data_IF_719062418541
#
_entry.id   IF_719062418541
#
_cell.length_a   1.000
_cell.length_b   1.000
_cell.length_c   1.000
_cell.angle_alpha   90.00
_cell.angle_beta   90.00
_cell.angle_gamma   90.00
#
_symmetry.space_group_name_H-M   'P 1'
#
loop_
_entity.id
_entity.type
_entity.pdbx_description
1 polymer ?
#
# COMPACT_ATOMS: atom_id res chain seq x y z
N UNK A 1 8.49 -23.37 -35.59
CA UNK A 1 8.49 -22.61 -35.09
C UNK A 1 8.77 -21.80 -33.62
N UNK A 2 9.61 -21.83 -32.38
CA UNK A 2 9.61 -21.68 -31.30
C UNK A 2 8.97 -20.14 -30.89
N UNK A 3 7.80 -20.06 -30.21
CA UNK A 3 7.61 -18.98 -29.83
C UNK A 3 8.54 -18.86 -28.59
N UNK A 4 9.55 -17.83 -28.66
CA UNK A 4 10.61 -17.15 -28.13
C UNK A 4 9.60 -16.23 -27.39
N UNK A 5 8.91 -16.95 -25.91
CA UNK A 5 8.13 -16.51 -24.58
C UNK A 5 8.89 -15.48 -24.62
N UNK A 6 8.06 -14.27 -24.84
CA UNK A 6 8.82 -12.72 -24.03
C UNK A 6 8.39 -12.61 -22.58
N UNK A 7 9.70 -11.83 -22.20
CA UNK A 7 9.15 -11.85 -20.42
C UNK A 7 7.75 -10.68 -20.44
N UNK A 8 7.00 -11.69 -19.54
CA UNK A 8 5.87 -10.63 -19.28
C UNK A 8 6.14 -8.85 -18.92
N UNK A 9 5.66 -7.83 -19.03
CA UNK A 9 5.89 -6.28 -18.81
C UNK A 9 5.19 -6.14 -17.75
N UNK A 10 5.59 -5.89 -16.64
CA UNK A 10 4.70 -4.99 -15.70
C UNK A 10 5.11 -3.67 -15.40
N UNK A 11 4.04 -2.99 -15.17
CA UNK A 11 4.41 -1.48 -14.92
C UNK A 11 3.62 -1.10 -13.81
N UNK A 12 4.70 -0.92 -12.73
CA UNK A 12 4.31 -0.58 -11.23
C UNK A 12 4.78 0.81 -10.84
N UNK A 13 3.43 1.70 -10.37
CA UNK A 13 3.41 3.08 -9.71
C UNK A 13 3.24 2.82 -8.48
N UNK A 14 3.62 4.49 -8.04
CA UNK A 14 4.21 4.64 -6.55
C UNK A 14 5.08 3.44 -6.01
N UNK A 15 6.26 3.55 -7.11
CA UNK A 15 7.57 2.37 -6.91
C UNK A 15 8.55 2.67 -5.86
N UNK A 16 8.09 3.44 -5.14
CA UNK A 16 9.04 3.83 -4.32
C UNK A 16 8.40 3.70 -2.55
N UNK A 17 7.13 3.41 -2.74
CA UNK A 17 5.92 2.93 -1.34
C UNK A 17 6.64 1.26 -0.98
N UNK A 18 5.82 1.30 0.05
CA UNK A 18 6.37 0.02 0.82
C UNK A 18 6.11 -1.12 0.17
N UNK A 19 4.66 -1.15 -0.49
CA UNK A 19 4.14 -2.50 -1.42
C UNK A 19 4.68 -2.63 -2.05
N UNK A 20 5.04 -1.58 -2.95
CA UNK A 20 6.81 -2.01 -4.05
C UNK A 20 7.34 -2.65 -4.05
N UNK A 21 7.90 -2.26 -2.76
CA UNK A 21 9.18 -3.01 -2.50
C UNK A 21 9.52 -4.71 -2.26
N UNK A 22 7.88 -4.63 -2.18
CA UNK A 22 8.14 -6.62 -1.98
C UNK A 22 7.25 -6.90 -3.33
N UNK A 23 6.81 -6.29 -4.08
CA UNK A 23 6.10 -6.43 -5.33
C UNK A 23 7.11 -6.52 -6.41
N UNK A 24 7.50 -5.56 -6.27
CA UNK A 24 8.91 -5.75 -7.65
C UNK A 24 9.94 -6.63 -7.22
N UNK A 25 10.50 -7.75 -6.33
CA UNK A 25 11.10 -8.02 -6.15
C UNK A 25 10.60 -9.48 -6.41
N UNK A 26 9.24 -9.54 -6.05
CA UNK A 26 8.04 -10.92 -6.45
C UNK A 26 8.21 -10.98 -8.03
N UNK A 27 8.08 -9.52 -8.66
CA UNK A 27 7.89 -9.98 -9.96
C UNK A 27 9.13 -10.13 -11.28
N UNK A 28 10.58 -9.43 -10.62
CA UNK A 28 11.70 -10.25 -11.07
C UNK A 28 11.80 -11.66 -10.58
N UNK A 29 11.46 -12.17 -9.31
CA UNK A 29 11.69 -13.83 -9.50
C UNK A 29 10.68 -14.44 -10.45
N UNK A 30 9.55 -13.62 -10.44
CA UNK A 30 8.26 -14.69 -11.60
C UNK A 30 9.10 -14.36 -12.85
N UNK A 31 10.25 -13.68 -13.86
CA UNK A 31 10.77 -13.36 -14.46
C UNK A 31 10.08 -11.90 -15.57
N UNK A 32 9.79 -11.16 -14.75
CA UNK A 32 9.33 -10.46 -15.51
C UNK A 32 10.23 -9.08 -15.86
N UNK A 33 9.61 -8.50 -17.10
CA UNK A 33 10.64 -7.20 -17.33
C UNK A 33 9.92 -6.00 -16.65
N UNK A 34 10.64 -5.40 -15.25
CA UNK A 34 9.60 -4.37 -14.41
C UNK A 34 9.77 -3.36 -15.05
N UNK A 35 8.76 -2.04 -15.12
CA UNK A 35 9.09 -1.18 -15.59
C UNK A 35 8.17 -0.04 -13.86
N UNK A 36 8.91 0.92 -13.60
CA UNK A 36 8.78 2.10 -12.48
C UNK A 36 8.74 3.13 -12.60
N UNK A 37 7.00 3.56 -13.03
CA UNK A 37 6.94 4.95 -12.65
C UNK A 37 7.16 5.97 -11.33
N UNK A 38 7.87 6.63 -11.18
CA UNK A 38 8.40 7.33 -10.40
C UNK A 38 8.27 9.10 -10.46
N UNK A 39 7.62 9.75 -9.46
CA UNK A 39 8.00 11.31 -9.64
C UNK A 39 8.70 11.71 -9.31
N UNK A 40 9.39 12.26 -10.20
CA UNK A 40 10.70 13.42 -10.11
C UNK A 40 10.54 14.84 -8.71
N UNK A 41 11.30 14.15 -7.92
CA UNK A 41 11.47 14.93 -6.89
C UNK A 41 13.01 15.52 -6.46
N UNK A 42 13.03 16.95 -6.22
CA UNK A 42 14.19 17.72 -5.71
C UNK A 42 15.15 17.17 -4.67
N UNK A 43 14.12 16.04 -3.91
CA UNK A 43 15.31 15.59 -2.75
C UNK A 43 15.36 14.23 -3.09
N UNK A 44 16.13 13.95 -4.38
CA UNK A 44 17.19 12.98 -4.74
C UNK A 44 16.90 11.59 -4.64
N UNK A 45 17.63 11.09 -4.26
CA UNK A 45 17.51 9.34 -4.07
C UNK A 45 16.82 8.92 -2.71
N UNK A 46 16.61 9.76 -1.75
CA UNK A 46 16.21 9.69 -0.29
C UNK A 46 14.33 9.07 -0.79
N UNK A 47 13.80 9.71 -1.57
CA UNK A 47 12.29 8.89 -1.78
C UNK A 47 12.67 7.47 -2.23
N UNK A 48 13.66 7.02 -3.28
CA UNK A 48 14.42 5.38 -3.62
C UNK A 48 14.71 4.44 -2.14
N UNK A 49 14.77 5.24 -1.21
CA UNK A 49 14.71 3.50 -0.03
C UNK A 49 14.68 2.68 0.02
N UNK A 50 13.53 2.27 -0.49
CA UNK A 50 12.82 1.06 -0.75
C UNK A 50 13.56 0.28 -1.26
N UNK A 51 13.72 0.89 -2.83
CA UNK A 51 14.29 0.15 -3.98
C UNK A 51 15.66 0.58 -4.33
N UNK A 52 16.34 1.03 -3.54
CA UNK A 52 17.63 1.33 -3.43
C UNK A 52 18.75 0.17 -4.11
N UNK A 53 18.48 -1.07 -3.32
CA UNK A 53 18.89 -2.37 -3.51
C UNK A 53 19.09 -2.62 -4.90
N UNK A 54 17.73 -2.78 -5.54
CA UNK A 54 17.77 -3.26 -6.80
C UNK A 54 18.33 -1.87 -7.43
N UNK A 55 18.28 -0.97 -7.45
CA UNK A 55 19.25 0.13 -8.46
C UNK A 55 20.21 -0.39 -8.36
N UNK A 56 20.73 -0.41 -7.28
CA UNK A 56 22.68 -1.03 -7.33
C UNK A 56 22.85 -2.40 -8.00
N UNK A 57 21.80 -2.96 -8.03
CA UNK A 57 22.70 -4.21 -8.51
C UNK A 57 22.14 -4.28 -10.42
N UNK A 58 23.62 -4.47 -10.83
CA UNK A 58 24.15 -4.58 -12.31
C UNK A 58 23.46 -5.37 -12.89
N UNK A 59 22.79 -6.41 -12.33
CA UNK A 59 22.54 -7.56 -12.85
C UNK A 59 20.73 -7.42 -13.23
N UNK A 60 20.27 -6.50 -12.50
CA UNK A 60 18.89 -6.25 -12.31
C UNK A 60 18.36 -4.44 -12.84
N UNK A 61 19.03 -4.03 -12.80
CA UNK A 61 18.87 -2.34 -12.78
C UNK A 61 19.61 -2.45 -14.34
N UNK A 62 18.58 -1.38 -15.03
CA UNK A 62 18.28 -1.41 -16.99
C UNK A 62 18.25 -2.64 -17.67
N UNK A 63 18.46 -4.08 -17.14
CA UNK A 63 18.39 -5.67 -17.45
C UNK A 63 16.94 -5.73 -17.21
N UNK A 64 16.22 -5.40 -16.64
CA UNK A 64 14.94 -6.13 -15.98
C UNK A 64 14.39 -5.03 -15.30
N UNK A 65 15.02 -3.75 -14.17
CA UNK A 65 14.25 -2.94 -13.91
C UNK A 65 14.78 -1.86 -14.51
N UNK A 66 12.77 -0.94 -14.86
CA UNK A 66 13.43 0.28 -15.33
C UNK A 66 12.48 1.49 -14.79
N UNK A 67 13.56 2.43 -14.77
CA UNK A 67 12.69 3.47 -14.22
C UNK A 67 11.73 4.44 -15.09
N UNK A 68 11.13 5.44 -14.99
CA UNK A 68 10.38 6.18 -15.76
C UNK A 68 9.96 7.37 -14.83
N UNK A 69 10.21 8.51 -15.47
CA UNK A 69 9.99 9.60 -14.89
C UNK A 69 8.43 10.16 -15.41
N UNK A 70 7.46 10.33 -14.28
CA UNK A 70 5.76 10.67 -14.60
C UNK A 70 5.00 11.16 -13.17
N UNK A 71 3.93 11.11 -12.92
CA UNK A 71 3.09 11.42 -12.50
C UNK A 71 1.21 11.28 -12.53
N UNK A 72 0.82 10.61 -11.57
CA UNK A 72 -0.57 10.60 -11.79
C UNK A 72 -1.34 11.53 -11.80
N UNK A 73 -0.89 12.70 -11.62
CA UNK A 73 -1.39 14.04 -11.96
C UNK A 73 -1.69 14.17 -13.00
N UNK A 74 -0.25 13.41 -14.06
CA UNK A 74 -0.29 13.99 -15.35
C UNK A 74 -0.60 12.77 -16.68
N UNK A 75 -1.63 13.02 -17.30
CA UNK A 75 -2.28 12.18 -18.05
C UNK A 75 -1.14 11.92 -19.27
N UNK A 76 -0.79 13.05 -19.56
CA UNK A 76 0.35 12.93 -20.49
C UNK A 76 1.35 12.01 -20.41
N UNK A 77 2.42 12.42 -19.47
CA UNK A 77 3.55 11.34 -19.00
C UNK A 77 2.83 9.52 -18.71
N UNK A 78 1.44 9.29 -18.08
CA UNK A 78 1.11 7.92 -18.04
C UNK A 78 0.93 7.80 -19.38
N UNK A 79 -0.01 8.33 -20.70
CA UNK A 79 -0.03 7.90 -21.75
C UNK A 79 0.97 7.41 -22.61
N UNK A 80 2.28 8.33 -22.47
CA UNK A 80 3.66 7.86 -22.89
C UNK A 80 4.14 6.83 -22.62
N UNK A 81 4.01 6.54 -20.99
CA UNK A 81 4.87 5.23 -20.63
C UNK A 81 4.25 4.43 -20.98
N UNK A 82 3.19 4.22 -20.73
CA UNK A 82 1.92 2.97 -21.28
C UNK A 82 1.98 2.44 -22.71
N UNK A 83 2.51 3.51 -23.84
CA UNK A 83 2.90 3.98 -25.09
C UNK A 83 3.97 3.26 -25.21
N UNK A 84 4.80 3.33 -24.64
CA UNK A 84 6.82 3.45 -25.04
C UNK A 84 6.61 1.94 -24.49
N UNK A 85 6.30 1.91 -22.97
CA UNK A 85 6.58 -0.12 -22.40
C UNK A 85 5.62 -0.63 -23.01
N UNK A 86 4.87 -1.22 -23.66
CA UNK A 86 3.18 -1.51 -23.82
C UNK A 86 3.13 -2.56 -22.75
N UNK A 87 2.95 -2.60 -21.52
CA UNK A 87 2.64 -3.28 -20.18
C UNK A 87 1.91 -4.83 -20.46
N UNK A 88 2.16 -5.27 -20.17
CA UNK A 88 0.95 -6.50 -19.86
C UNK A 88 0.19 -6.60 -18.73
N UNK A 89 0.89 -5.90 -17.68
CA UNK A 89 0.18 -6.10 -16.38
C UNK A 89 0.62 -4.33 -16.09
N UNK A 90 -0.34 -3.76 -15.30
CA UNK A 90 0.16 -2.62 -14.47
C UNK A 90 -0.34 -2.83 -13.10
N UNK A 91 0.08 -2.19 -11.69
CA UNK A 91 0.14 -2.00 -10.59
C UNK A 91 -0.02 -1.03 -10.37
N UNK A 92 -1.11 -0.52 -10.41
CA UNK A 92 -1.45 0.84 -9.45
C UNK A 92 -1.66 1.16 -8.25
N UNK A 93 -0.22 1.04 -7.16
CA UNK A 93 0.42 1.18 -6.00
C UNK A 93 -0.02 3.08 -5.52
N UNK A 94 0.57 3.81 -6.31
CA UNK A 94 0.40 4.92 -6.01
C UNK A 94 -0.57 6.07 -5.55
N UNK A 95 -0.58 6.60 -4.87
CA UNK A 95 -1.38 7.70 -3.90
C UNK A 95 -1.20 8.57 -3.37
N UNK A 96 -1.74 9.49 -2.79
CA UNK A 96 -1.49 10.48 -1.85
C UNK A 96 -2.32 9.45 -0.64
N UNK A 97 -1.74 8.58 0.67
CA UNK A 97 -1.88 7.49 1.53
C UNK A 97 -1.93 7.77 2.24
N UNK A 98 -1.88 9.09 3.03
CA UNK A 98 -1.97 9.42 4.01
C UNK A 98 -3.57 10.12 4.36
N UNK A 99 -4.25 9.77 5.27
CA UNK A 99 -5.62 10.07 5.36
C UNK A 99 -5.70 11.58 6.03
N UNK A 100 -5.08 11.87 6.94
CA UNK A 100 -4.66 12.50 7.83
C UNK A 100 -4.45 14.21 7.01
N UNK A 101 -3.35 13.93 6.22
CA UNK A 101 -3.02 14.58 5.49
C UNK A 101 -3.76 15.02 4.23
N UNK A 102 -5.03 14.19 4.11
CA UNK A 102 -5.86 14.40 3.08
C UNK A 102 -6.78 15.56 3.34
N UNK A 103 -7.23 15.91 4.84
CA UNK A 103 -8.01 16.79 5.36
C UNK A 103 -6.97 17.76 4.99
N UNK A 104 -5.45 18.38 4.47
CA UNK A 104 -5.31 19.61 4.24
C UNK A 104 -4.80 19.55 3.01
N UNK A 105 -5.13 18.35 2.49
CA UNK A 105 -4.71 18.31 0.83
C UNK A 105 -6.19 18.04 0.05
N UNK A 106 -7.06 18.14 0.22
CA UNK A 106 -8.09 17.35 -0.15
C UNK A 106 -8.29 17.26 -1.63
N UNK A 107 -8.31 18.61 -2.54
CA UNK A 107 -8.28 18.57 -4.12
C UNK A 107 -7.21 17.53 -4.43
N UNK A 108 -5.74 17.92 -3.74
CA UNK A 108 -4.87 16.89 -4.63
C UNK A 108 -5.17 15.56 -4.46
N UNK A 109 -5.67 14.97 -2.87
CA UNK A 109 -6.19 13.60 -2.62
C UNK A 109 -7.13 12.52 -3.71
N UNK A 110 -8.14 13.54 -3.53
CA UNK A 110 -9.41 13.10 -4.66
C UNK A 110 -8.94 13.09 -6.39
N UNK A 111 -7.95 14.20 -6.53
CA UNK A 111 -7.11 14.23 -7.70
C UNK A 111 -6.12 13.02 -8.34
N UNK A 112 -4.92 12.62 -7.13
CA UNK A 112 -4.45 11.44 -7.45
C UNK A 112 -5.17 9.99 -7.31
N UNK A 113 -6.00 10.14 -5.99
CA UNK A 113 -6.42 8.69 -5.48
C UNK A 113 -7.75 8.33 -6.65
N UNK A 114 -8.16 9.35 -7.37
CA UNK A 114 -9.27 9.14 -8.29
C UNK A 114 -9.41 9.36 -9.63
N UNK A 115 -9.20 10.92 -10.12
CA UNK A 115 -8.66 10.63 -11.89
C UNK A 115 -7.51 10.15 -11.98
N UNK A 116 -6.32 10.17 -10.78
CA UNK A 116 -4.98 9.36 -11.42
C UNK A 116 -5.42 8.19 -11.82
N UNK A 117 -6.71 7.23 -11.75
CA UNK A 117 -7.05 6.27 -11.76
C UNK A 117 -7.40 5.92 -13.34
N UNK A 118 -8.73 6.88 -13.12
CA UNK A 118 -9.10 7.32 -14.79
C UNK A 118 -8.01 7.74 -15.89
N UNK A 119 -7.09 8.38 -15.48
CA UNK A 119 -6.61 8.42 -16.17
C UNK A 119 -5.13 7.53 -16.90
N UNK A 120 -5.08 6.12 -15.96
CA UNK A 120 -4.64 5.24 -16.37
C UNK A 120 -5.62 4.11 -17.11
N UNK A 121 -7.18 4.68 -16.64
CA UNK A 121 -7.72 3.44 -17.68
C UNK A 121 -8.19 3.94 -18.76
N UNK A 122 -8.33 5.19 -19.21
CA UNK A 122 -8.12 6.07 -20.34
C UNK A 122 -6.91 5.81 -21.13
N UNK A 123 -5.95 5.95 -20.87
CA UNK A 123 -4.51 5.20 -21.06
C UNK A 123 -4.56 3.83 -21.85
N UNK A 124 -4.81 2.68 -20.93
CA UNK A 124 -5.15 1.68 -21.18
C UNK A 124 -6.15 1.28 -22.87
N UNK A 125 -7.33 2.22 -22.59
CA UNK A 125 -8.44 2.13 -23.27
C UNK A 125 -7.89 2.41 -24.59
N UNK A 126 -7.32 3.11 -24.67
CA UNK A 126 -6.60 4.25 -25.76
C UNK A 126 -5.73 3.34 -26.64
N UNK A 127 -4.46 3.31 -25.97
CA UNK A 127 -3.18 2.49 -26.37
C UNK A 127 -3.41 0.79 -26.40
N UNK A 128 -3.78 -0.08 -25.66
CA UNK A 128 -3.79 -1.35 -25.81
C UNK A 128 -5.11 -1.65 -24.46
N UNK A 129 -6.32 -2.54 -25.06
CA UNK A 129 -7.41 -2.61 -23.96
C UNK A 129 -6.68 -3.99 -23.54
N UNK A 130 -5.87 -4.45 -23.72
CA UNK A 130 -5.42 -6.58 -23.25
C UNK A 130 -4.74 -6.31 -22.30
N UNK A 131 -4.24 -4.88 -21.86
CA UNK A 131 -3.48 -4.34 -20.56
C UNK A 131 -4.52 -5.02 -19.18
N UNK A 132 -3.84 -5.58 -18.50
CA UNK A 132 -4.45 -6.10 -17.17
C UNK A 132 -4.53 -4.76 -15.96
N UNK A 133 -5.39 -4.29 -15.18
CA UNK A 133 -5.20 -3.56 -14.37
C UNK A 133 -5.22 -3.90 -13.14
N UNK A 134 -4.53 -3.95 -11.59
CA UNK A 134 -4.65 -4.02 -10.58
C UNK A 134 -4.49 -2.83 -9.93
N UNK A 135 -5.63 -2.41 -9.08
CA UNK A 135 -5.62 -0.93 -8.42
C UNK A 135 -5.77 -0.95 -6.90
N UNK A 136 -4.80 -0.78 -6.40
CA UNK A 136 -4.88 -0.49 -4.57
C UNK A 136 -5.85 0.32 -4.46
N UNK A 137 -7.11 -0.16 -4.13
CA UNK A 137 -7.93 0.22 -3.18
C UNK A 137 -7.85 0.17 -1.29
N UNK A 138 -8.74 0.44 -0.81
CA UNK A 138 -8.85 0.61 0.62
C UNK A 138 -9.77 -0.02 1.77
N UNK A 139 -9.92 -0.45 2.52
CA UNK A 139 -10.77 -0.62 3.35
C UNK A 139 -11.48 0.75 4.11
N UNK A 140 -10.71 1.73 4.23
CA UNK A 140 -11.39 2.92 4.42
C UNK A 140 -12.82 3.31 3.39
N UNK A 141 -12.72 2.55 2.14
CA UNK A 141 -14.04 2.58 1.38
C UNK A 141 -15.15 2.18 2.28
N UNK A 142 -14.91 1.36 3.24
CA UNK A 142 -16.34 1.62 4.25
C UNK A 142 -16.62 2.61 4.97
N UNK A 143 -15.65 3.17 5.51
CA UNK A 143 -15.71 4.19 6.39
C UNK A 143 -16.65 4.11 8.01
N UNK A 144 -17.60 4.91 7.76
CA UNK A 144 -18.45 4.26 9.30
C UNK A 144 -19.55 3.15 8.80
N UNK A 145 -18.68 2.33 9.20
CA UNK A 145 -19.48 0.98 8.68
C UNK A 145 -20.96 0.41 9.70
N UNK A 146 -21.93 -0.31 8.90
CA UNK A 146 -22.98 -0.43 9.35
C UNK A 146 -22.74 -1.88 9.90
N UNK A 147 -22.09 -2.99 9.26
CA UNK A 147 -21.79 -4.11 9.62
C UNK A 147 -20.19 -4.38 9.62
N UNK A 148 -19.98 -5.64 10.39
CA UNK A 148 -18.82 -6.05 10.65
C UNK A 148 -18.94 -7.73 10.61
N UNK A 149 -17.84 -8.50 9.72
CA UNK A 149 -16.85 -7.87 9.21
C UNK A 149 -17.28 -7.46 7.92
N UNK A 150 -16.51 -6.90 7.15
CA UNK A 150 -16.57 -5.81 5.76
C UNK A 150 -16.47 -6.93 4.20
N UNK A 151 -17.05 -7.38 3.65
CA UNK A 151 -16.95 -7.72 2.42
C UNK A 151 -17.22 -7.14 1.16
N UNK A 152 -17.09 -7.64 -0.20
CA UNK A 152 -17.32 -6.84 -1.41
C UNK A 152 -18.83 -6.26 -1.45
N UNK A 153 -19.84 -7.05 -0.74
CA UNK A 153 -21.25 -6.43 -0.79
C UNK A 153 -21.36 -5.36 0.13
N UNK A 154 -19.92 -5.83 1.02
CA UNK A 154 -20.41 -4.12 1.98
C UNK A 154 -20.30 -3.17 1.52
N UNK A 155 -21.72 -1.93 2.19
CA UNK A 155 -22.08 -0.27 1.86
C UNK A 155 -20.77 0.42 1.96
N UNK A 156 -20.72 1.16 1.03
CA UNK A 156 -19.45 1.82 1.16
C UNK A 156 -19.59 3.23 1.53
N UNK A 157 -19.17 3.58 2.33
CA UNK A 157 -19.40 4.76 3.14
C UNK A 157 -18.24 5.90 3.83
N UNK A 158 -17.42 6.20 2.64
CA UNK A 158 -15.78 6.82 2.97
C UNK A 158 -16.22 8.17 3.91
N UNK A 159 -15.33 8.57 4.81
CA UNK A 159 -15.00 9.37 5.29
C UNK A 159 -14.18 10.54 5.36
N UNK A 160 -13.34 10.49 4.55
CA UNK A 160 -12.39 10.95 4.75
C UNK A 160 -11.69 11.43 2.89
N UNK A 161 -11.31 12.89 2.26
CA UNK A 161 -10.83 13.15 1.02
C UNK A 161 -10.00 12.14 0.56
N UNK A 162 -9.24 11.55 1.55
CA UNK A 162 -8.50 10.00 0.67
C UNK A 162 -9.28 9.13 0.58
N UNK A 163 -10.26 8.62 1.18
CA UNK A 163 -11.53 7.63 1.15
C UNK A 163 -12.34 7.73 -0.17
N UNK A 164 -12.69 9.34 -0.15
CA UNK A 164 -13.56 9.82 -1.37
C UNK A 164 -12.61 9.43 -2.92
N UNK A 165 -11.14 9.83 -2.88
CA UNK A 165 -10.60 9.67 -3.78
C UNK A 165 -10.69 8.50 -4.29
N UNK A 166 -10.28 7.29 -2.92
CA UNK A 166 -10.12 5.72 -3.51
C UNK A 166 -11.68 5.54 -3.74
N UNK A 167 -12.98 6.17 -3.30
CA UNK A 167 -14.00 5.57 -3.75
C UNK A 167 -14.11 5.74 -5.60
N UNK A 168 -13.56 7.04 -5.72
CA UNK A 168 -13.78 7.57 -7.03
C UNK A 168 -13.16 6.52 -8.09
N UNK A 169 -11.73 6.19 -7.98
CA UNK A 169 -11.25 5.36 -8.17
C UNK A 169 -11.50 4.17 -8.34
N UNK A 170 -12.41 3.21 -7.10
CA UNK A 170 -13.00 2.09 -6.98
C UNK A 170 -14.13 2.01 -8.48
N UNK A 171 -14.85 3.34 -8.10
CA UNK A 171 -16.49 3.43 -9.33
C UNK A 171 -15.68 3.10 -10.70
N UNK A 172 -14.53 3.88 -10.82
CA UNK A 172 -13.65 4.21 -12.61
C UNK A 172 -13.37 2.28 -13.05
N UNK A 173 -12.94 1.77 -11.43
CA UNK A 173 -12.19 0.31 -12.12
C UNK A 173 -13.52 -0.24 -12.65
N UNK A 174 -14.78 -0.58 -11.76
CA UNK A 174 -16.39 -1.13 -12.09
C UNK A 174 -16.92 -0.73 -13.34
N UNK A 175 -16.83 0.60 -13.55
CA UNK A 175 -17.64 1.18 -14.50
C UNK A 175 -16.63 1.35 -16.16
N UNK A 176 -15.39 0.64 -16.09
CA UNK A 176 -14.23 0.60 -17.29
C UNK A 176 -14.62 -0.96 -17.55
N UNK A 177 -14.75 -1.80 -16.44
CA UNK A 177 -14.74 -3.15 -16.94
C UNK A 177 -16.15 -3.17 -17.38
N UNK A 178 -17.44 -2.35 -16.96
CA UNK A 178 -18.22 -3.10 -17.21
C UNK A 178 -18.57 -2.21 -18.98
N UNK A 179 -18.42 -1.24 -18.86
CA UNK A 179 -18.42 -0.35 -20.28
C UNK A 179 -17.88 -0.52 -21.31
N UNK A 180 -16.57 -0.81 -20.91
CA UNK A 180 -15.47 -1.31 -22.22
C UNK A 180 -14.94 -2.52 -21.92
N UNK A 181 -15.21 -3.39 -21.28
CA UNK A 181 -14.59 -4.58 -21.22
C UNK A 181 -13.16 -5.15 -20.55
N UNK A 182 -12.65 -3.87 -19.94
CA UNK A 182 -11.33 -3.92 -19.56
C UNK A 182 -10.87 -5.01 -18.89
N UNK A 183 -9.71 -5.82 -18.56
CA UNK A 183 -9.17 -6.57 -17.56
C UNK A 183 -9.14 -5.53 -16.70
N UNK A 184 -9.88 -4.95 -15.40
CA UNK A 184 -9.67 -4.15 -14.40
C UNK A 184 -10.06 -4.42 -12.79
N UNK A 185 -9.03 -5.02 -12.24
CA UNK A 185 -9.11 -5.50 -10.37
C UNK A 185 -9.13 -3.87 -9.69
N UNK A 186 -9.81 -4.41 -8.51
CA UNK A 186 -9.63 -4.02 -7.37
C UNK A 186 -9.16 -4.80 -5.91
N UNK A 187 -7.79 -4.40 -5.26
CA UNK A 187 -7.76 -4.88 -4.27
C UNK A 187 -8.03 -4.08 -2.74
N UNK A 188 -9.31 -4.35 -2.15
CA UNK A 188 -9.76 -3.97 -1.03
C UNK A 188 -9.04 -3.91 0.09
N UNK A 189 -7.54 -3.59 0.43
CA UNK A 189 -6.90 -4.08 0.94
C UNK A 189 -7.08 -3.59 2.51
N UNK A 190 -7.38 -4.21 3.46
CA UNK A 190 -7.81 -3.83 4.90
C UNK A 190 -5.85 -3.27 5.55
N UNK A 191 -5.56 -3.17 6.83
CA UNK A 191 -4.40 -2.42 6.93
C UNK A 191 -2.97 -3.42 7.07
N UNK A 192 -2.42 -3.28 5.91
CA UNK A 192 -0.50 -3.68 6.33
C UNK A 192 0.43 -3.17 6.40
N UNK A 193 1.19 -3.28 7.22
CA UNK A 193 2.78 -2.47 7.83
C UNK A 193 3.45 -3.59 7.25
N UNK A 194 4.95 -3.18 7.72
CA UNK A 194 6.12 -3.80 7.44
C UNK A 194 7.05 -2.70 8.28
N UNK A 195 8.47 -3.20 8.10
CA UNK A 195 9.65 -2.59 8.26
C UNK A 195 10.38 -1.73 7.44
N UNK A 196 9.16 -1.71 6.04
CA UNK A 196 9.81 -0.58 4.86
C UNK A 196 8.50 0.12 5.19
N UNK A 197 7.93 0.29 5.72
CA UNK A 197 6.75 1.36 6.24
C UNK A 197 7.24 2.71 5.96
N UNK A 198 6.45 3.70 5.39
CA UNK A 198 6.58 5.51 6.24
C UNK A 198 7.11 5.69 7.85
N UNK A 199 7.95 6.20 7.65
CA UNK A 199 7.59 6.93 9.23
C UNK A 199 6.80 7.61 10.14
N UNK A 200 6.11 7.89 9.35
CA UNK A 200 4.73 8.83 9.48
C UNK A 200 3.59 7.98 10.26
N UNK A 201 3.23 6.67 9.32
CA UNK A 201 1.99 6.06 9.54
C UNK A 201 2.20 5.79 11.47
N UNK A 202 1.15 5.50 11.59
CA UNK A 202 0.48 4.80 13.30
C UNK A 202 1.60 3.79 13.71
N UNK A 203 1.24 2.80 12.52
CA UNK A 203 2.00 1.29 13.01
C UNK A 203 3.58 1.43 13.45
N UNK A 204 4.02 1.86 11.92
CA UNK A 204 5.72 2.31 12.07
C UNK A 204 5.93 3.55 12.76
N UNK A 205 5.16 4.54 13.24
CA UNK A 205 5.60 5.75 14.42
C UNK A 205 5.77 5.22 15.40
N UNK A 206 4.73 3.67 15.53
CA UNK A 206 5.00 3.31 17.05
C UNK A 206 6.40 2.58 17.60
N UNK A 207 6.74 1.55 16.37
CA UNK A 207 7.84 0.59 16.56
C UNK A 207 9.14 1.41 16.10
N UNK A 208 9.06 2.43 15.46
CA UNK A 208 10.23 3.42 15.83
C UNK A 208 10.21 4.61 16.74
N UNK A 209 9.14 4.63 17.71
CA UNK A 209 9.71 4.88 18.68
C UNK A 209 9.90 4.27 19.98
N UNK A 210 9.44 3.14 20.00
CA UNK A 210 10.10 1.60 20.51
C UNK A 210 11.44 1.63 20.69
N UNK A 211 12.26 1.81 19.28
CA UNK A 211 13.76 1.71 19.16
C UNK A 211 14.19 2.33 19.67
N UNK A 212 14.23 3.89 19.63
CA UNK A 212 14.32 5.13 19.69
C UNK A 212 14.46 5.35 21.09
N UNK A 213 13.55 4.94 22.21
CA UNK A 213 13.51 5.09 23.35
C UNK A 213 14.01 4.33 23.98
N UNK A 214 14.02 2.59 23.64
CA UNK A 214 15.21 1.50 23.88
C UNK A 214 16.85 2.21 24.00
N UNK A 215 16.94 2.91 22.22
CA UNK A 215 18.47 3.36 22.66
C UNK A 215 18.77 4.42 23.03
N UNK A 216 17.46 5.49 23.54
CA UNK A 216 17.97 6.53 24.54
C UNK A 216 18.06 7.75 23.67
N UNK A 217 17.78 7.52 22.53
CA UNK A 217 17.23 8.71 21.66
C UNK A 217 16.23 9.71 21.56
N UNK A 218 14.86 8.63 22.54
CA UNK A 218 13.80 9.67 22.26
C UNK A 218 13.31 8.88 23.89
N UNK A 219 12.28 10.24 24.30
CA UNK A 219 11.34 10.15 25.70
C UNK A 219 10.31 9.77 25.65
N UNK A 220 9.41 10.45 24.76
CA UNK A 220 7.93 9.69 24.36
C UNK A 220 7.26 9.98 23.02
N UNK A 221 6.71 9.13 23.12
CA UNK A 221 5.26 9.02 21.84
C UNK A 221 4.18 9.88 22.08
N UNK A 222 4.01 11.00 21.06
CA UNK A 222 2.60 11.28 20.82
C UNK A 222 1.85 10.90 19.84
N UNK A 223 0.75 10.07 20.54
CA UNK A 223 -0.63 9.54 19.69
C UNK A 223 -1.87 10.25 19.63
N UNK A 224 -3.29 9.89 19.11
CA UNK A 224 -3.79 10.60 19.06
C UNK A 224 -5.29 9.29 19.59
N UNK A 225 -6.40 8.68 18.94
CA UNK A 225 -7.14 8.11 19.49
C UNK A 225 -6.42 6.72 19.87
N UNK A 226 -6.47 6.07 20.69
CA UNK A 226 -6.00 4.12 21.17
C UNK A 226 -7.26 3.61 20.53
N UNK A 227 -8.60 3.56 20.60
CA UNK A 227 -9.83 2.89 20.83
C UNK A 227 -9.78 2.02 19.46
N UNK A 228 -9.48 2.97 18.12
CA UNK A 228 -9.82 2.80 17.03
C UNK A 228 -9.12 1.27 16.48
N UNK A 229 -10.13 -0.05 16.02
CA UNK A 229 -9.66 -1.09 15.44
C UNK A 229 -10.14 -1.26 14.03
N UNK A 230 -8.51 -1.72 14.20
CA UNK A 230 -7.74 -2.17 12.31
C UNK A 230 -7.47 -3.82 12.60
N UNK A 231 -7.83 -4.20 11.28
CA UNK A 231 -7.32 -5.45 10.77
C UNK A 231 -5.95 -5.00 10.47
N UNK A 232 -4.80 -5.58 10.72
CA UNK A 232 -3.53 -5.29 10.45
C UNK A 232 -2.82 -6.76 9.53
N UNK A 233 -2.32 -6.67 8.69
CA UNK A 233 -1.85 -7.87 7.84
C UNK A 233 0.00 -7.26 7.39
N UNK A 234 0.85 -8.26 7.24
CA UNK A 234 2.21 -8.23 6.67
C UNK A 234 1.56 -7.98 5.18
N UNK A 235 2.61 -6.86 4.72
CA UNK A 235 2.64 -6.31 3.42
C UNK A 235 3.28 -6.85 2.44
N UNK A 236 4.52 -7.92 2.90
CA UNK A 236 4.90 -9.05 1.80
C UNK A 236 4.32 -9.93 1.20
N UNK A 237 2.96 -10.22 2.20
CA UNK A 237 2.24 -11.53 1.66
C UNK A 237 1.00 -10.70 0.84
N UNK A 238 0.23 -9.42 1.50
CA UNK A 238 -0.60 -8.75 0.40
C UNK A 238 -0.37 -8.56 -1.18
N UNK A 239 0.73 -8.12 -0.95
CA UNK A 239 1.81 -7.97 -2.85
C UNK A 239 1.36 -9.14 -3.35
N UNK A 240 1.97 -10.66 -3.11
CA UNK A 240 1.37 -12.00 -3.62
C UNK A 240 0.06 -11.67 -4.18
N UNK A 241 -1.06 -11.47 -2.91
CA UNK A 241 -2.47 -11.27 -3.17
C UNK A 241 -2.92 -10.42 -4.56
N UNK A 242 -2.02 -9.55 -5.01
CA UNK A 242 -2.23 -8.38 -5.68
C UNK A 242 -1.63 -9.07 -6.80
N UNK A 243 -0.46 -9.61 -7.12
CA UNK A 243 -0.36 -10.35 -8.33
C UNK A 243 -1.15 -11.67 -8.69
N UNK A 244 -1.80 -12.48 -7.74
CA UNK A 244 -3.10 -13.73 -8.14
C UNK A 244 -4.33 -13.14 -8.21
N UNK A 245 -4.46 -11.47 -8.52
CA UNK A 245 -6.13 -11.18 -8.51
C UNK A 245 -5.51 -11.25 -10.14
N UNK A 246 -4.66 -10.67 -10.26
CA UNK A 246 -4.18 -10.27 -12.27
C UNK A 246 -3.91 -11.67 -13.01
N UNK A 247 -3.95 -12.64 -11.80
CA UNK A 247 -3.95 -14.10 -12.66
C UNK A 247 -5.04 -15.03 -13.17
N UNK A 248 -5.68 -14.47 -12.43
CA UNK A 248 -7.44 -14.79 -12.23
C UNK A 248 -7.79 -14.52 -14.28
N UNK A 249 -8.74 -15.51 -14.53
CA UNK A 249 -9.64 -15.48 -16.10
C UNK A 249 -10.10 -14.18 -16.40
N UNK A 250 -10.61 -13.92 -15.02
CA UNK A 250 -11.91 -12.96 -15.05
C UNK A 250 -11.71 -12.08 -14.30
N UNK A 251 -11.65 -10.34 -14.71
CA UNK A 251 -11.64 -9.65 -13.95
C UNK A 251 -12.61 -9.24 -12.57
N UNK A 252 -12.14 -9.39 -11.49
CA UNK A 252 -12.86 -9.51 -10.19
C UNK A 252 -12.27 -8.46 -9.10
N UNK A 253 -13.12 -7.78 -7.80
CA UNK A 253 -12.70 -6.79 -7.08
C UNK A 253 -12.50 -7.70 -5.92
N UNK A 254 -11.63 -7.73 -4.66
CA UNK A 254 -10.94 -8.71 -3.63
C UNK A 254 -10.69 -7.99 -2.44
N UNK A 255 -11.74 -8.48 -1.50
CA UNK A 255 -10.87 -7.77 -0.37
C UNK A 255 -10.03 -9.04 0.00
N UNK A 256 -8.68 -7.86 0.86
CA UNK A 256 -7.94 -8.94 1.02
C UNK A 256 -7.06 -8.01 3.04
N UNK A 257 -7.25 -9.15 3.68
CA UNK A 257 -7.01 -8.76 4.93
C UNK A 257 -7.67 -9.96 6.01
N UNK A 258 -6.85 -10.32 7.28
CA UNK A 258 -6.63 -11.39 7.71
C UNK A 258 -8.08 -11.24 8.79
N UNK A 259 -9.00 -10.95 8.55
CA UNK A 259 -10.33 -11.30 9.16
C UNK A 259 -10.04 -11.02 11.08
N UNK A 260 -8.73 -10.72 11.48
CA UNK A 260 -8.59 -10.68 12.79
C UNK A 260 -8.48 -8.65 12.74
N UNK A 261 -9.33 -8.47 14.51
CA UNK A 261 -9.04 -6.82 14.46
C UNK A 261 -8.49 -7.06 15.85
N UNK A 262 -7.52 -5.46 15.98
CA UNK A 262 -7.11 -4.73 17.06
C UNK A 262 -7.13 -3.73 17.26
N UNK A 263 -7.30 -2.88 18.96
CA UNK A 263 -7.22 -1.86 19.26
C UNK A 263 -5.49 -1.32 18.54
N UNK A 264 -5.39 0.30 18.45
CA UNK A 264 -4.04 0.99 18.11
C UNK A 264 -3.84 0.81 20.24
N UNK A 265 -4.19 0.79 21.08
CA UNK A 265 -3.79 0.24 22.39
C UNK A 265 -2.79 -1.09 21.98
N UNK A 266 -3.78 -2.03 21.93
CA UNK A 266 -2.83 -3.34 21.83
C UNK A 266 -1.70 -3.29 20.78
N UNK A 267 -2.13 -2.48 19.91
CA UNK A 267 -0.78 -2.66 19.21
C UNK A 267 0.73 -2.01 19.68
N UNK A 268 -0.02 -0.79 20.67
CA UNK A 268 1.00 0.08 21.46
C UNK A 268 1.89 -0.97 22.93
N UNK A 269 0.47 -1.83 23.35
CA UNK A 269 0.95 -2.52 24.29
C UNK A 269 2.23 -3.58 24.05
N UNK A 270 1.51 -4.32 22.84
CA UNK A 270 2.57 -5.04 22.19
C UNK A 270 4.06 -5.01 21.91
N UNK A 271 4.13 -3.65 21.23
CA UNK A 271 5.25 -3.22 20.92
C UNK A 271 6.29 -3.17 22.21
N UNK A 272 5.96 -2.22 22.81
CA UNK A 272 6.44 -1.69 23.87
C UNK A 272 7.24 -3.02 25.02
N UNK A 273 5.69 -3.87 25.12
CA UNK A 273 5.94 -5.18 26.03
C UNK A 273 7.11 -5.68 25.73
N UNK A 274 7.21 -6.28 24.02
CA UNK A 274 8.21 -7.09 23.22
C UNK A 274 9.71 -6.54 23.48
N UNK A 275 9.76 -5.00 23.81
CA UNK A 275 11.13 -3.95 24.28
C UNK A 275 11.59 -4.45 25.39
N UNK A 276 10.59 -4.83 26.51
CA UNK A 276 10.65 -4.49 27.70
C UNK A 276 10.15 -3.00 28.07
N UNK A 277 9.85 -2.29 27.44
CA UNK A 277 9.56 -1.17 28.07
C UNK A 277 7.76 -0.89 28.83
N UNK A 278 7.52 -0.32 29.60
CA UNK A 278 6.06 -0.03 29.76
C UNK A 278 5.60 1.27 28.95
N UNK A 279 4.56 1.18 28.39
CA UNK A 279 4.21 1.98 27.44
C UNK A 279 3.76 3.63 28.01
N UNK A 280 3.18 3.03 29.10
CA UNK A 280 2.25 4.17 29.97
C UNK A 280 3.65 5.37 30.15
N UNK A 281 4.94 4.75 30.53
CA UNK A 281 5.70 6.17 30.90
C UNK A 281 6.24 6.72 29.78
N UNK A 282 5.77 6.77 28.37
CA UNK A 282 6.22 6.89 27.34
C UNK A 282 5.38 7.58 26.55
N UNK A 283 3.96 7.25 25.95
CA UNK A 283 2.61 7.61 25.47
C UNK A 283 2.48 8.59 26.20
N UNK A 284 1.98 10.07 25.13
CA UNK A 284 1.19 10.80 25.50
C UNK A 284 0.38 10.87 24.38
N UNK A 285 -1.17 10.97 24.98
CA UNK A 285 -2.43 11.61 23.97
C UNK A 285 -2.81 13.02 23.79
N UNK A 286 -2.40 13.50 22.52
CA UNK A 286 -2.88 14.57 22.16
C UNK A 286 -3.81 14.46 20.89
N UNK A 287 -4.60 15.21 21.63
CA UNK A 287 -6.21 15.63 21.03
C UNK A 287 -6.12 16.67 19.43
N UNK A 288 -4.58 17.01 19.30
CA UNK A 288 -4.76 17.56 18.20
C UNK A 288 -4.53 16.11 17.36
N UNK A 289 -4.28 15.62 17.76
CA UNK A 289 -3.69 14.05 16.53
C UNK A 289 -4.72 13.34 15.79
N UNK A 290 -6.02 13.66 16.71
CA UNK A 290 -7.39 13.02 16.82
C UNK A 290 -7.38 13.52 15.32
N UNK A 291 -8.63 12.33 14.16
CA UNK A 291 -8.98 12.85 12.73
C UNK A 291 -10.65 13.49 12.92
N UNK A 292 -10.70 14.57 12.30
CA UNK A 292 -11.96 14.89 11.99
C UNK A 292 -12.93 14.24 11.70
N UNK A 293 -12.70 13.51 10.88
CA UNK A 293 -13.60 11.58 11.16
C UNK A 293 -13.06 10.65 11.53
N UNK A 294 -13.34 10.21 12.52
CA UNK A 294 -12.42 8.86 13.15
C UNK A 294 -13.46 7.77 12.30
N UNK A 295 -12.62 6.56 11.82
CA UNK A 295 -13.31 5.20 11.64
C UNK A 295 -13.52 4.39 12.78
N UNK A 296 -14.30 3.84 13.93
CA UNK A 296 -14.02 2.85 14.85
C UNK A 296 -13.45 1.74 14.33
N UNK A 297 -13.88 0.83 13.79
CA UNK A 297 -13.87 -0.74 13.71
C UNK A 297 -13.75 -1.09 12.01
N UNK A 298 -12.43 -1.64 11.81
CA UNK A 298 -12.47 -2.21 10.33
C UNK A 298 -11.95 -3.54 10.45
N UNK A 299 -12.78 -4.99 9.63
CA UNK A 299 -12.28 -5.92 9.94
C UNK A 299 -13.06 -6.59 9.03
N UNK A 300 -11.76 -7.17 7.86
CA UNK A 300 -11.70 -7.92 6.98
C UNK A 300 -13.13 -9.57 6.78
N UNK A 301 -13.69 -9.54 5.92
CA UNK A 301 -14.29 -11.19 5.57
C UNK A 301 -13.56 -11.19 4.48
N UNK A 302 -12.90 -11.59 4.06
CA UNK A 302 -11.75 -12.25 3.12
C UNK A 302 -11.60 -13.67 2.39
N UNK A 303 -13.17 -13.95 2.73
CA UNK A 303 -13.38 -15.86 2.32
C UNK A 303 -13.34 -15.75 0.90
N UNK A 304 -13.64 -14.55 0.28
CA UNK A 304 -13.16 -14.43 -1.55
C UNK A 304 -12.44 -14.69 -1.97
N UNK A 305 -11.11 -13.73 -1.32
CA UNK A 305 -9.84 -14.04 -1.53
C UNK A 305 -9.21 -15.49 -0.91
N UNK A 306 -9.61 -15.68 0.02
CA UNK A 306 -9.34 -17.30 0.20
C UNK A 306 -9.78 -18.71 -0.69
N UNK A 307 -10.85 -18.68 -1.18
CA UNK A 307 -11.83 -19.38 -1.76
C UNK A 307 -10.61 -19.62 -3.53
N UNK A 308 -10.98 -18.02 -4.17
CA UNK A 308 -10.61 -17.50 -5.28
C UNK A 308 -8.88 -17.56 -5.66
N UNK A 309 -8.03 -17.01 -4.23
CA UNK A 309 -7.24 -16.79 -4.55
C UNK A 309 -6.16 -17.93 -4.25
N UNK A 310 -6.75 -18.78 -3.08
CA UNK A 310 -5.94 -19.64 -1.93
C UNK A 310 -5.35 -18.33 -1.17
N UNK A 311 -5.01 -17.18 -0.83
CA UNK A 311 -4.52 -16.36 0.07
C UNK A 311 -5.21 -16.71 1.16
N UNK A 312 -3.84 -17.10 1.81
CA UNK A 312 -4.19 -17.26 3.49
C UNK A 312 -2.92 -16.47 4.04
N UNK A 313 -3.52 -15.09 5.16
CA UNK A 313 -2.44 -14.72 5.80
C UNK A 313 -1.84 -15.57 6.87
N UNK A 314 -0.43 -15.64 6.75
CA UNK A 314 0.01 -16.64 7.77
C UNK A 314 0.65 -15.67 8.71
N UNK A 315 1.42 -14.35 8.70
CA UNK A 315 1.91 -13.70 10.00
C UNK A 315 1.04 -12.81 10.71
N UNK A 316 1.07 -13.17 12.17
CA UNK A 316 0.04 -12.79 13.03
C UNK A 316 0.16 -11.86 13.56
N UNK A 317 -0.84 -11.19 14.13
CA UNK A 317 -0.49 -10.04 14.63
C UNK A 317 0.69 -9.53 15.20
N UNK A 318 0.90 -10.29 16.55
CA UNK A 318 1.74 -10.00 17.25
C UNK A 318 3.43 -10.50 16.53
N UNK A 319 3.55 -10.88 15.49
CA UNK A 319 4.98 -11.71 14.70
C UNK A 319 4.90 -10.45 13.79
N UNK A 320 3.64 -9.79 13.48
CA UNK A 320 3.95 -8.29 12.40
C UNK A 320 4.43 -7.49 13.14
N UNK A 321 4.44 -7.04 14.59
CA UNK A 321 4.48 -6.11 15.28
C UNK A 321 6.24 -6.69 16.28
N UNK A 322 6.50 -7.92 16.56
CA UNK A 322 7.79 -8.26 17.15
C UNK A 322 9.30 -7.96 15.72
N UNK A 323 8.38 -7.98 14.78
CA UNK A 323 9.30 -8.08 13.07
C UNK A 323 9.66 -6.51 13.30
N UNK A 324 8.59 -5.64 13.65
CA UNK A 324 8.78 -4.40 12.62
C UNK A 324 9.76 -3.82 14.19
N UNK A 325 9.52 -4.31 15.35
CA UNK A 325 9.84 -3.38 16.32
C UNK A 325 11.50 -3.83 16.33
N UNK A 326 11.86 -5.31 16.21
CA UNK A 326 13.58 -6.20 15.62
C UNK A 326 14.51 -4.91 14.78
N UNK A 327 13.19 -4.60 13.40
CA UNK A 327 14.45 -3.82 12.64
C UNK A 327 14.48 -2.62 13.19
N UNK A 328 13.28 -1.94 13.82
CA UNK A 328 13.69 -1.09 14.36
C UNK A 328 14.33 -0.46 15.68
N UNK A 329 14.51 -1.00 16.13
CA UNK A 329 15.54 -1.34 17.33
C UNK A 329 17.16 -1.31 16.89
N UNK A 330 17.38 -2.44 15.52
CA UNK A 330 18.88 -2.12 14.58
C UNK A 330 18.72 -0.87 14.63
N UNK A 331 18.03 -0.40 13.78
CA UNK A 331 18.06 0.88 12.80
C UNK A 331 18.23 1.92 14.20
N UNK A 332 17.70 1.91 15.36
CA UNK A 332 18.07 2.88 16.51
C UNK A 332 19.53 2.66 16.94
N UNK A 333 20.09 1.54 16.90
CA UNK A 333 21.53 1.32 17.33
C UNK A 333 22.38 2.02 16.19
N UNK A 334 21.89 1.37 15.26
CA UNK A 334 22.77 2.23 14.04
C UNK A 334 22.69 4.20 14.24
N UNK A 335 21.67 4.39 14.08
CA UNK A 335 21.56 6.20 14.28
C UNK A 335 22.58 6.31 15.74
N UNK A 336 22.37 5.92 16.69
CA UNK A 336 23.05 5.73 17.90
C UNK A 336 24.60 6.00 17.76
N UNK A 337 24.77 5.15 17.14
CA UNK A 337 26.45 5.07 16.76
C UNK A 337 27.44 5.57 15.55
N UNK A 338 25.98 6.64 14.79
CA UNK A 338 25.93 7.76 13.78
C UNK A 338 26.43 8.85 14.51
N UNK A 339 25.72 9.46 15.81
CA UNK A 339 26.02 10.60 16.67
C UNK A 339 27.45 10.40 17.41
#
# INVERSE_FOLDING_TARGET
MANLLRNKKALVTGATGQDASFLIPLLLDKGYEVHCLIRRSSAGYENLRNILPLIRDEEVYRKKLFLHAGDLGDGSSIRRIITSVMPDEIYNLGAQADVSESFLMPEYSIDINGNGVVRILEAIRVVNPLIKLYQASTSELFGAVEETPQNEKTRLNPQSPYALGKYVGYQAIKKYREAYGLFACSGILFNHASERRGDDYLDRKVTRAVGRIKAGLQKELRLGNLASKRDWGYAGEYVQAMWMILQQERPDDYVIGTGETHTVQEWVEEAFTYAGLNWKDHVVIDQRLFRPAEVDILCADANKAKEKLSFVPKVRFKDLIHLMVDNDIKLAEQEKHAL
#
